data_IF_019545291367
#
_entry.id   IF_019545291367
#
_cell.length_a   1.000
_cell.length_b   1.000
_cell.length_c   1.000
_cell.angle_alpha   90.00
_cell.angle_beta   90.00
_cell.angle_gamma   90.00
#
_symmetry.space_group_name_H-M   'P 1'
#
loop_
_entity.id
_entity.type
_entity.pdbx_description
1 polymer ?
#
# COMPACT_ATOMS: atom_id res chain seq x y z
N UNK A 1 15.33 16.54 -22.95
CA UNK A 1 15.14 15.04 -22.12
C UNK A 1 15.47 14.11 -22.71
N UNK A 2 17.18 13.29 -22.11
CA UNK A 2 17.72 12.38 -22.98
C UNK A 2 17.71 11.21 -21.87
N UNK A 3 17.02 10.34 -22.68
CA UNK A 3 16.96 8.59 -22.08
C UNK A 3 18.24 7.56 -22.46
N UNK A 4 19.11 6.73 -21.75
CA UNK A 4 19.79 5.88 -22.11
C UNK A 4 20.07 5.04 -21.07
N UNK A 5 20.75 3.54 -21.53
CA UNK A 5 20.46 2.45 -21.34
C UNK A 5 22.26 2.47 -20.92
N UNK A 6 22.76 2.36 -19.93
CA UNK A 6 24.04 1.65 -19.66
C UNK A 6 24.34 0.46 -19.32
N UNK A 7 25.24 -0.53 -20.21
CA UNK A 7 25.55 -1.79 -19.01
C UNK A 7 26.63 -2.27 -18.67
N UNK A 8 26.51 -2.59 -17.69
CA UNK A 8 27.69 -2.75 -16.55
C UNK A 8 27.19 -3.74 -16.09
N UNK A 9 28.36 -5.27 -16.63
CA UNK A 9 28.32 -6.48 -15.98
C UNK A 9 28.39 -6.75 -14.66
N UNK A 10 29.30 -5.91 -13.88
CA UNK A 10 29.53 -5.99 -12.38
C UNK A 10 28.94 -5.64 -11.38
N UNK A 11 27.51 -4.58 -11.97
CA UNK A 11 26.83 -4.05 -11.30
C UNK A 11 26.09 -5.15 -10.50
N UNK A 12 25.51 -4.94 -8.73
CA UNK A 12 24.87 -6.35 -7.82
C UNK A 12 23.17 -5.84 -8.27
N UNK A 13 23.43 -4.62 -8.54
CA UNK A 13 22.33 -4.19 -8.09
C UNK A 13 21.17 -3.14 -9.17
N UNK A 14 20.71 -3.28 -10.00
CA UNK A 14 20.00 -1.99 -11.38
C UNK A 14 19.38 -0.61 -10.30
N UNK A 15 20.26 0.17 -11.13
CA UNK A 15 19.94 1.79 -10.34
C UNK A 15 19.13 2.36 -11.41
N UNK A 16 18.30 3.32 -11.52
CA UNK A 16 18.07 4.27 -12.41
C UNK A 16 18.40 5.85 -11.65
N UNK A 17 19.20 6.66 -12.05
CA UNK A 17 19.64 7.76 -11.65
C UNK A 17 18.99 8.68 -12.29
N UNK A 18 18.03 9.88 -11.67
CA UNK A 18 17.69 10.68 -12.45
C UNK A 18 18.93 12.22 -12.12
N UNK A 19 19.25 12.80 -13.52
CA UNK A 19 20.09 14.10 -12.78
C UNK A 19 19.75 14.98 -13.43
N UNK A 20 19.32 16.20 -12.62
CA UNK A 20 18.45 17.75 -12.49
C UNK A 20 18.82 18.38 -11.90
N UNK A 21 18.84 19.90 -12.33
CA UNK A 21 18.95 21.12 -11.51
C UNK A 21 18.63 21.40 -10.04
N UNK A 22 17.52 20.79 -10.19
CA UNK A 22 16.22 20.97 -9.03
C UNK A 22 15.13 19.93 -9.00
N UNK A 23 14.75 19.27 -7.71
CA UNK A 23 13.67 18.23 -8.02
C UNK A 23 12.53 19.02 -8.31
N UNK A 24 11.67 18.59 -9.87
CA UNK A 24 10.39 19.72 -9.65
C UNK A 24 9.35 18.32 -9.32
N UNK A 25 8.20 18.76 -9.49
CA UNK A 25 7.24 17.69 -9.76
C UNK A 25 7.04 16.70 -11.11
N UNK A 26 7.61 17.08 -12.28
CA UNK A 26 8.37 15.99 -12.79
C UNK A 26 9.07 15.12 -12.67
N UNK A 27 10.13 15.31 -12.19
CA UNK A 27 10.91 14.44 -11.53
C UNK A 27 10.26 13.13 -10.61
N UNK A 28 9.79 13.83 -9.48
CA UNK A 28 9.17 13.19 -8.59
C UNK A 28 8.58 12.48 -8.97
N UNK A 29 7.56 12.23 -10.09
CA UNK A 29 6.61 11.40 -11.14
C UNK A 29 7.61 10.31 -11.74
N UNK A 30 8.65 10.92 -12.33
CA UNK A 30 9.75 9.52 -13.10
C UNK A 30 9.81 9.21 -11.96
N UNK A 31 10.67 9.73 -10.37
CA UNK A 31 11.22 8.67 -9.49
C UNK A 31 9.91 7.69 -9.37
N UNK A 32 8.54 7.81 -8.92
CA UNK A 32 7.37 7.25 -8.90
C UNK A 32 7.26 6.13 -9.71
N UNK A 33 7.28 6.26 -11.11
CA UNK A 33 7.05 5.38 -12.35
C UNK A 33 8.20 4.56 -12.04
N UNK A 34 9.30 4.87 -11.90
CA UNK A 34 10.51 3.99 -11.92
C UNK A 34 10.51 2.79 -10.49
N UNK A 35 10.21 3.44 -9.15
CA UNK A 35 9.37 2.81 -8.13
C UNK A 35 8.66 1.78 -8.61
N UNK A 36 7.52 2.25 -9.10
CA UNK A 36 6.81 1.18 -9.51
C UNK A 36 7.07 -0.10 -10.46
N UNK A 37 7.70 0.65 -11.25
CA UNK A 37 8.21 -0.84 -12.54
C UNK A 37 8.89 -2.02 -11.66
N UNK A 38 9.28 -1.91 -10.62
CA UNK A 38 9.46 -3.44 -9.74
C UNK A 38 8.49 -4.50 -9.24
N UNK A 39 7.24 -3.87 -9.66
CA UNK A 39 6.28 -4.47 -9.55
C UNK A 39 5.77 -4.55 -7.75
N UNK A 40 5.07 -5.09 -7.52
CA UNK A 40 4.27 -4.98 -6.00
C UNK A 40 5.45 -6.19 -5.17
N UNK A 41 5.45 -5.86 -3.94
CA UNK A 41 6.03 -6.65 -2.88
C UNK A 41 5.51 -7.87 -2.83
N UNK A 42 6.56 -8.75 -3.00
CA UNK A 42 6.04 -10.24 -2.17
C UNK A 42 5.08 -9.96 -1.01
N UNK A 43 4.35 -10.50 -0.33
CA UNK A 43 3.58 -10.69 1.02
C UNK A 43 3.07 -11.89 1.19
N UNK A 44 3.53 -12.60 2.23
CA UNK A 44 2.74 -14.21 2.33
C UNK A 44 1.45 -14.29 3.13
N UNK A 45 0.13 -14.29 3.36
CA UNK A 45 -1.14 -13.60 3.90
C UNK A 45 -0.91 -15.69 4.34
N UNK A 46 -2.06 -15.86 5.21
CA UNK A 46 -2.17 -16.87 6.21
C UNK A 46 -3.57 -17.14 6.24
N UNK A 47 -4.18 -18.38 6.39
CA UNK A 47 -5.48 -18.29 6.43
C UNK A 47 -5.39 -20.02 7.28
N UNK A 48 -5.11 -20.28 8.41
CA UNK A 48 -4.88 -21.30 8.91
C UNK A 48 -3.33 -21.37 8.82
N UNK A 49 -3.56 -22.88 8.49
CA UNK A 49 -1.81 -23.62 8.37
C UNK A 49 -1.55 -23.17 7.10
N UNK A 50 -2.19 -22.45 6.15
CA UNK A 50 -2.03 -22.25 4.51
C UNK A 50 -1.64 -21.30 4.20
N UNK A 51 -0.54 -21.00 3.37
CA UNK A 51 -0.07 -19.93 3.27
C UNK A 51 -0.04 -19.07 1.75
N UNK A 52 -0.95 -18.40 1.91
CA UNK A 52 -1.45 -17.63 0.25
C UNK A 52 -0.79 -16.35 -0.29
N UNK A 53 -0.69 -16.27 -1.50
CA UNK A 53 -0.39 -15.16 -2.46
C UNK A 53 -1.54 -14.62 -3.12
N UNK A 54 -2.59 -13.91 -2.73
CA UNK A 54 -3.35 -13.62 -3.41
C UNK A 54 -2.81 -11.94 -4.25
N UNK A 55 -3.29 -11.45 -5.03
CA UNK A 55 -3.18 -10.34 -5.44
C UNK A 55 -2.93 -9.15 -5.21
N UNK A 56 -2.27 -8.56 -4.39
CA UNK A 56 -2.10 -7.12 -3.62
C UNK A 56 -3.27 -6.41 -4.04
N UNK A 57 -3.68 -5.94 -5.26
CA UNK A 57 -4.70 -5.29 -5.07
C UNK A 57 -5.77 -5.52 -4.83
N UNK A 58 -6.03 -7.00 -4.86
CA UNK A 58 -7.49 -7.29 -4.10
C UNK A 58 -7.74 -7.22 -2.23
N UNK A 59 -6.56 -6.24 -1.77
CA UNK A 59 -6.91 -6.21 -0.64
C UNK A 59 -7.05 -4.85 -0.34
N UNK A 60 -8.30 -4.69 -0.01
CA UNK A 60 -9.23 -3.84 0.46
C UNK A 60 -8.14 -2.74 1.71
N UNK A 61 -7.89 -3.67 2.82
CA UNK A 61 -7.10 -2.98 3.58
C UNK A 61 -6.34 -3.80 4.69
N UNK A 62 -5.87 -3.30 5.21
CA UNK A 62 -5.08 -4.02 7.02
C UNK A 62 -5.43 -3.18 7.93
N UNK A 63 -5.49 -4.03 8.91
CA UNK A 63 -5.99 -4.09 10.28
C UNK A 63 -6.03 -4.76 11.10
N UNK A 64 -4.80 -4.10 12.29
CA UNK A 64 -4.52 -4.73 13.54
C UNK A 64 -5.70 -5.67 14.51
N UNK A 65 -5.28 -6.45 14.62
CA UNK A 65 -6.44 -7.55 15.43
C UNK A 65 -5.65 -8.03 16.86
N UNK A 66 -6.71 -8.99 17.78
CA UNK A 66 -6.45 -9.15 19.04
C UNK A 66 -4.55 -9.39 19.10
N UNK A 67 -4.40 -10.49 17.87
CA UNK A 67 -3.14 -11.04 18.26
C UNK A 67 -2.36 -11.15 16.69
N UNK A 68 -2.80 -10.48 15.66
CA UNK A 68 -2.38 -10.71 14.08
C UNK A 68 -2.62 -9.45 13.78
N UNK A 69 -2.03 -8.94 12.51
CA UNK A 69 -2.22 -7.96 11.45
C UNK A 69 -3.23 -9.16 10.55
N UNK A 70 -4.21 -8.36 9.98
CA UNK A 70 -5.47 -8.78 9.44
C UNK A 70 -5.51 -7.84 7.74
N UNK A 71 -5.59 -8.86 6.90
CA UNK A 71 -5.31 -8.26 5.60
C UNK A 71 -7.13 -8.57 4.79
N UNK A 72 -7.71 -7.58 4.59
CA UNK A 72 -9.27 -7.97 4.02
C UNK A 72 -9.44 -7.87 2.47
N UNK A 73 -9.47 -8.88 2.39
CA UNK A 73 -10.35 -8.51 0.65
C UNK A 73 -12.07 -7.98 1.00
N UNK A 74 -12.80 -8.09 -0.01
CA UNK A 74 -13.74 -8.32 -0.43
C UNK A 74 -14.99 -9.01 0.43
N UNK A 75 -14.58 -10.57 0.66
CA UNK A 75 -15.00 -11.85 0.63
C UNK A 75 -14.47 -12.18 1.67
N UNK A 76 -13.19 -11.87 2.16
CA UNK A 76 -12.03 -12.97 2.98
C UNK A 76 -11.10 -11.73 3.74
N UNK A 77 -10.68 -12.51 4.92
CA UNK A 77 -9.88 -12.79 5.61
C UNK A 77 -8.53 -13.06 5.80
N UNK A 78 -7.60 -12.77 5.69
CA UNK A 78 -5.94 -13.21 5.81
C UNK A 78 -5.60 -13.02 7.06
N UNK A 79 -4.75 -13.38 7.72
CA UNK A 79 -3.41 -13.29 8.92
C UNK A 79 -1.94 -12.75 7.97
N UNK A 80 -1.18 -11.39 8.33
CA UNK A 80 0.08 -11.14 7.77
C UNK A 80 0.96 -11.01 9.19
N UNK A 81 2.25 -11.70 9.15
CA UNK A 81 3.19 -12.19 10.25
C UNK A 81 3.77 -10.84 10.29
N UNK A 82 3.08 -9.43 9.75
CA UNK A 82 4.21 -8.55 10.22
C UNK A 82 3.65 -7.04 10.79
N UNK A 83 4.34 -6.42 10.77
CA UNK A 83 3.73 -4.81 11.89
C UNK A 83 3.45 -4.24 10.88
N UNK A 84 1.85 -3.56 11.55
CA UNK A 84 1.60 -2.68 10.24
C UNK A 84 2.87 -1.12 9.93
N UNK A 85 3.92 -1.15 10.47
CA UNK A 85 5.02 0.16 10.13
C UNK A 85 5.75 -0.29 9.39
N UNK A 86 6.18 -1.89 9.41
CA UNK A 86 6.59 -2.61 8.43
C UNK A 86 6.04 -2.27 7.04
N UNK A 87 4.76 -3.13 7.06
CA UNK A 87 3.82 -2.97 5.77
C UNK A 87 3.89 -1.33 5.04
N UNK A 88 3.74 -0.56 5.85
CA UNK A 88 4.09 0.84 5.50
C UNK A 88 5.00 1.68 4.70
N UNK A 89 5.85 0.63 4.73
CA UNK A 89 7.04 1.45 4.38
C UNK A 89 7.51 0.14 2.66
N UNK A 90 6.71 -0.84 2.55
CA UNK A 90 6.87 -1.64 1.25
C UNK A 90 5.64 -1.80 0.24
N UNK A 91 4.19 -1.35 1.20
CA UNK A 91 3.26 -1.16 0.04
C UNK A 91 3.54 0.14 -0.96
N UNK A 92 2.94 -0.26 -1.67
CA UNK A 92 2.59 0.90 -2.83
C UNK A 92 1.88 2.42 -2.52
N UNK A 93 2.16 2.90 -3.11
CA UNK A 93 1.24 3.97 -2.78
C UNK A 93 0.04 4.43 -2.99
N UNK A 94 -0.83 3.30 -3.21
CA UNK A 94 -2.23 3.33 -3.51
C UNK A 94 -3.12 2.81 -2.20
N UNK A 95 -2.07 2.26 -1.22
CA UNK A 95 -2.19 2.10 0.10
C UNK A 95 -1.76 2.96 1.05
N UNK A 96 -2.47 3.59 2.29
CA UNK A 96 -2.49 4.83 2.97
C UNK A 96 -2.60 4.65 4.44
N UNK A 97 -1.83 5.23 4.92
CA UNK A 97 -2.36 5.06 6.56
C UNK A 97 -3.12 6.13 6.79
N UNK A 98 -4.54 5.09 7.54
CA UNK A 98 -5.23 6.00 8.30
C UNK A 98 -6.04 5.83 9.36
N UNK A 99 -5.04 5.28 10.27
CA UNK A 99 -5.14 5.07 12.02
C UNK A 99 -4.11 4.39 11.72
N UNK A 100 -3.96 4.73 14.03
CA UNK A 100 -2.86 3.99 14.32
C UNK A 100 -3.13 2.49 13.93
N UNK A 101 -4.02 1.98 14.05
CA UNK A 101 -4.48 0.13 13.30
C UNK A 101 -4.45 0.21 11.93
N UNK A 102 -4.86 0.84 11.17
CA UNK A 102 -4.85 0.53 9.54
C UNK A 102 -4.27 1.06 8.61
N UNK A 103 -4.18 0.58 7.47
CA UNK A 103 -3.57 0.95 6.02
C UNK A 103 -4.91 0.65 4.99
N UNK A 104 -5.24 1.30 4.06
CA UNK A 104 -6.33 1.22 3.20
C UNK A 104 -5.52 1.36 1.80
N UNK A 105 -6.27 0.69 1.02
CA UNK A 105 -5.83 1.22 -0.52
C UNK A 105 -7.22 1.75 -1.07
N UNK A 106 -6.95 2.82 -1.53
CA UNK A 106 -7.85 4.12 -1.92
C UNK A 106 -8.33 3.77 -2.80
N UNK A 107 -8.11 2.51 -3.43
CA UNK A 107 -8.60 2.04 -5.44
C UNK A 107 -9.97 1.36 -4.90
N UNK A 108 -10.16 1.01 -4.05
CA UNK A 108 -11.00 0.36 -3.36
C UNK A 108 -12.17 1.18 -2.58
N UNK A 109 -12.10 2.21 -2.00
CA UNK A 109 -12.48 3.23 -1.42
C UNK A 109 -13.92 3.68 -2.48
N UNK A 110 -15.36 3.12 -1.76
CA UNK A 110 -16.53 3.63 -2.70
C UNK A 110 -17.16 5.13 -1.79
N UNK A 111 -17.31 5.17 -0.66
CA UNK A 111 -17.07 6.22 0.26
C UNK A 111 -16.46 6.84 1.21
N UNK A 112 -16.29 8.01 2.03
CA UNK A 112 -15.95 8.61 2.80
C UNK A 112 -16.76 9.25 3.42
N UNK A 113 -17.56 8.85 4.84
CA UNK A 113 -18.42 9.80 5.69
C UNK A 113 -18.26 10.23 6.63
N UNK A 114 -17.88 11.85 6.52
CA UNK A 114 -16.81 12.82 7.67
C UNK A 114 -17.83 13.07 8.85
N UNK A 115 -17.31 12.99 9.71
CA UNK A 115 -17.34 12.98 11.19
C UNK A 115 -17.07 14.15 11.78
N UNK A 116 -17.85 15.38 12.13
CA UNK A 116 -17.24 16.68 12.47
C UNK A 116 -16.42 16.62 14.12
N UNK A 117 -16.62 15.23 14.62
CA UNK A 117 -16.05 15.43 16.11
C UNK A 117 -14.64 14.21 16.05
N UNK A 118 -14.95 13.05 15.52
CA UNK A 118 -13.92 12.21 15.46
C UNK A 118 -13.42 11.50 13.93
N UNK A 119 -14.28 10.51 13.83
CA UNK A 119 -13.40 9.66 12.50
C UNK A 119 -14.35 10.29 11.51
N UNK A 120 -13.52 9.62 10.41
CA UNK A 120 -14.52 9.10 9.28
C UNK A 120 -14.35 7.69 8.99
N UNK A 121 -15.70 7.43 8.42
CA UNK A 121 -16.21 6.36 8.11
C UNK A 121 -16.15 5.83 6.11
N UNK A 122 -14.95 5.25 6.23
CA UNK A 122 -14.75 4.33 4.87
C UNK A 122 -15.74 3.35 4.49
N UNK A 123 -16.42 2.96 3.14
CA UNK A 123 -17.06 2.15 2.76
C UNK A 123 -16.02 1.77 1.55
N UNK A 124 -16.27 0.61 1.23
CA UNK A 124 -15.61 -0.10 0.74
C UNK A 124 -16.23 -0.71 -0.89
N UNK A 125 -15.86 -0.60 -1.94
CA UNK A 125 -17.00 -0.96 -3.21
C UNK A 125 -16.85 -2.46 -3.32
N UNK A 126 -18.48 -3.28 -3.43
CA UNK A 126 -18.43 -4.40 -3.25
C UNK A 126 -18.55 -5.10 -2.28
N UNK A 127 -18.43 -4.39 -1.30
CA UNK A 127 -18.59 -5.02 0.12
C UNK A 127 -18.98 -4.60 1.06
N UNK A 128 -19.80 -4.98 2.11
CA UNK A 128 -20.70 -4.58 3.90
C UNK A 128 -19.13 -3.92 4.58
N UNK A 129 -18.17 -4.56 3.88
CA UNK A 129 -16.70 -3.82 5.23
C UNK A 129 -16.66 -2.34 5.16
N UNK A 130 -16.32 -2.17 6.28
CA UNK A 130 -16.08 -0.42 6.73
C UNK A 130 -14.88 -0.44 7.54
N UNK A 131 -14.57 0.98 7.40
CA UNK A 131 -13.33 1.37 8.64
C UNK A 131 -13.20 2.49 9.16
N UNK A 132 -12.57 2.47 10.17
CA UNK A 132 -12.89 4.61 10.87
C UNK A 132 -11.00 4.52 10.70
N UNK A 133 -11.11 6.01 9.59
CA UNK A 133 -9.97 6.22 9.65
C UNK A 133 -10.09 7.73 10.56
N UNK A 134 -8.93 8.05 11.30
CA UNK A 134 -8.30 8.84 12.16
C UNK A 134 -8.53 10.58 11.68
N UNK A 135 -8.50 11.52 12.41
CA UNK A 135 -8.61 12.48 11.77
C UNK A 135 -7.29 13.03 11.62
N UNK A 136 -6.00 12.53 12.47
CA UNK A 136 -4.71 12.64 12.32
C UNK A 136 -3.93 12.24 11.48
N UNK A 137 -4.20 11.11 10.42
CA UNK A 137 -3.86 10.85 9.40
C UNK A 137 -4.75 11.06 7.98
N UNK A 138 -5.73 11.78 8.10
CA UNK A 138 -6.70 11.64 6.85
C UNK A 138 -6.55 12.72 7.11
#
# INVERSE_FOLDING_TARGET
MKVRIEIDENMSEDEIVIRCAQPDERVLKMKRAAESAEGDPEIAFFKDAVQFYPPLDSILFFETGEHNLNAHTSDDVFQVKMKLFELEEILPRKFVRVSKSAIVNVKHIYSVEGNITSASLISFAGTHKQLYASRSYY
#
